data_IF_160397815365
#
_entry.id   IF_160397815365
#
_cell.length_a   1.000
_cell.length_b   1.000
_cell.length_c   1.000
_cell.angle_alpha   90.00
_cell.angle_beta   90.00
_cell.angle_gamma   90.00
#
_symmetry.space_group_name_H-M   'P 1'
#
loop_
_entity.id
_entity.type
_entity.pdbx_description
1 polymer ?
#
# COMPACT_ATOMS: atom_id res chain seq x y z
N UNK A 1 -28.56 -19.54 4.69
CA UNK A 1 -26.80 -19.90 5.00
C UNK A 1 -26.92 -18.94 5.76
N UNK A 2 -26.24 -17.80 5.69
CA UNK A 2 -26.19 -16.40 6.41
C UNK A 2 -27.07 -15.89 7.42
N UNK A 3 -28.42 -16.42 7.21
CA UNK A 3 -29.33 -15.61 8.39
C UNK A 3 -29.59 -17.04 9.66
N UNK A 4 -28.95 -18.14 8.84
CA UNK A 4 -28.97 -19.57 9.99
C UNK A 4 -27.65 -18.87 11.01
N UNK A 5 -26.64 -18.93 9.96
CA UNK A 5 -25.53 -18.99 11.04
C UNK A 5 -25.13 -17.40 12.15
N UNK A 6 -26.33 -16.33 11.80
CA UNK A 6 -26.45 -15.37 12.43
C UNK A 6 -27.26 -15.18 13.34
N UNK A 7 -28.20 -16.05 13.17
CA UNK A 7 -29.10 -16.80 14.53
C UNK A 7 -28.46 -17.69 15.24
N UNK A 8 -27.43 -18.53 14.43
CA UNK A 8 -26.88 -19.39 15.28
C UNK A 8 -25.96 -18.56 16.67
N UNK A 9 -25.82 -17.65 16.26
CA UNK A 9 -24.46 -16.97 17.43
C UNK A 9 -25.10 -15.98 18.07
N UNK A 10 -26.43 -15.34 17.34
CA UNK A 10 -27.33 -14.41 18.70
C UNK A 10 -28.02 -15.61 19.53
N UNK A 11 -27.94 -16.46 19.42
CA UNK A 11 -28.39 -17.55 20.27
C UNK A 11 -27.47 -18.40 21.22
N UNK A 12 -26.22 -17.54 20.95
CA UNK A 12 -24.83 -17.37 22.28
C UNK A 12 -23.98 -19.05 22.06
N UNK A 13 -24.57 -19.42 20.77
CA UNK A 13 -23.59 -20.60 20.43
C UNK A 13 -22.49 -20.16 19.88
N UNK A 14 -21.29 -20.95 20.29
CA UNK A 14 -19.98 -20.09 19.70
C UNK A 14 -19.88 -20.61 18.17
N UNK A 15 -18.64 -19.56 17.56
CA UNK A 15 -18.55 -20.58 16.23
C UNK A 15 -16.55 -21.36 16.99
N UNK A 16 -16.82 -22.74 17.22
CA UNK A 16 -16.06 -24.00 17.71
C UNK A 16 -15.48 -24.30 16.23
N UNK A 17 -14.51 -25.16 16.38
CA UNK A 17 -13.80 -25.28 15.19
C UNK A 17 -15.03 -26.77 14.71
N UNK A 18 -16.14 -27.31 14.80
CA UNK A 18 -16.69 -28.21 14.08
C UNK A 18 -17.67 -26.93 13.58
N UNK A 19 -18.25 -25.75 13.75
CA UNK A 19 -18.89 -24.88 13.34
C UNK A 19 -18.72 -24.09 12.34
N UNK A 20 -17.23 -24.00 12.70
CA UNK A 20 -15.95 -22.57 11.57
C UNK A 20 -15.80 -24.30 10.26
N UNK A 21 -15.66 -25.47 10.27
CA UNK A 21 -15.29 -26.11 10.01
C UNK A 21 -16.75 -26.49 8.69
N UNK A 22 -17.93 -26.92 9.69
CA UNK A 22 -19.66 -26.88 8.50
C UNK A 22 -19.89 -25.93 8.08
N UNK A 23 -19.79 -24.47 8.37
CA UNK A 23 -20.12 -23.07 7.31
C UNK A 23 -19.16 -23.22 6.50
N UNK A 24 -17.47 -23.61 6.35
CA UNK A 24 -16.31 -23.24 5.70
C UNK A 24 -16.36 -21.90 5.05
N UNK A 25 -15.39 -22.01 4.99
CA UNK A 25 -14.76 -20.73 4.67
C UNK A 25 -15.71 -19.37 3.50
N UNK A 26 -16.58 -20.25 2.98
CA UNK A 26 -17.21 -19.66 2.33
C UNK A 26 -18.07 -18.65 2.86
N UNK A 27 -18.57 -19.14 4.13
CA UNK A 27 -19.48 -18.45 4.83
C UNK A 27 -18.94 -17.91 5.36
N UNK A 28 -17.71 -18.21 6.30
CA UNK A 28 -16.66 -17.28 6.89
C UNK A 28 -16.53 -15.55 6.46
N UNK A 29 -16.52 -16.00 5.14
CA UNK A 29 -16.00 -14.88 4.44
C UNK A 29 -17.26 -13.55 4.00
N UNK A 30 -18.62 -14.24 4.92
CA UNK A 30 -20.02 -13.27 4.90
C UNK A 30 -20.05 -12.91 6.37
N UNK A 31 -19.82 -13.30 7.28
CA UNK A 31 -19.75 -13.02 8.41
C UNK A 31 -19.54 -11.32 8.92
N UNK A 32 -19.89 -10.20 9.40
CA UNK A 32 -19.48 -9.44 10.04
C UNK A 32 -18.42 -9.07 11.26
N UNK A 33 -18.33 -8.21 10.93
CA UNK A 33 -16.83 -7.37 12.33
C UNK A 33 -17.78 -7.95 13.59
N UNK A 34 -18.77 -7.96 13.91
CA UNK A 34 -19.56 -9.00 15.27
C UNK A 34 -19.14 -9.71 15.13
N UNK A 35 -19.46 -11.04 14.47
CA UNK A 35 -19.73 -12.11 14.14
C UNK A 35 -18.22 -13.12 13.68
N UNK A 36 -17.43 -12.21 13.92
CA UNK A 36 -16.09 -12.87 13.60
C UNK A 36 -15.74 -12.83 14.76
N UNK A 37 -15.60 -11.02 15.52
CA UNK A 37 -15.10 -10.90 16.72
C UNK A 37 -15.67 -12.06 17.80
N UNK A 38 -16.65 -12.49 17.86
CA UNK A 38 -16.88 -13.88 18.24
C UNK A 38 -16.19 -15.07 18.37
N UNK A 39 -15.24 -15.30 17.49
CA UNK A 39 -14.97 -16.48 17.09
C UNK A 39 -13.38 -16.06 18.38
N UNK A 40 -13.44 -17.54 19.11
CA UNK A 40 -12.47 -17.75 19.91
C UNK A 40 -11.32 -18.08 19.35
N UNK A 41 -9.82 -17.38 19.96
CA UNK A 41 -9.36 -17.50 18.71
C UNK A 41 -8.26 -19.19 19.18
N UNK A 42 -8.03 -19.64 19.78
CA UNK A 42 -7.69 -21.27 19.86
C UNK A 42 -9.26 -21.80 18.76
N UNK A 43 -10.19 -22.01 18.53
CA UNK A 43 -10.93 -22.02 17.83
C UNK A 43 -10.31 -22.80 15.95
N UNK A 44 -9.87 -21.65 16.15
CA UNK A 44 -8.87 -21.43 14.66
C UNK A 44 -7.63 -22.34 14.44
N UNK A 45 -6.82 -23.06 15.55
CA UNK A 45 -6.27 -24.58 15.80
C UNK A 45 -6.46 -25.61 14.82
N UNK A 46 -7.84 -25.68 15.11
CA UNK A 46 -8.30 -27.10 14.47
C UNK A 46 -9.19 -26.74 13.73
N UNK A 47 -9.40 -26.03 12.98
CA UNK A 47 -10.50 -25.35 12.17
C UNK A 47 -9.78 -25.54 10.88
N UNK A 48 -10.33 -25.98 9.41
CA UNK A 48 -9.60 -25.55 8.29
C UNK A 48 -10.29 -24.90 7.44
N UNK A 49 -9.62 -23.52 7.21
CA UNK A 49 -9.68 -22.22 6.89
C UNK A 49 -8.95 -22.00 5.53
N UNK A 50 -9.26 -20.82 4.23
CA UNK A 50 -8.64 -20.75 3.31
C UNK A 50 -9.16 -19.38 2.85
N UNK A 51 -9.30 -18.59 3.93
CA UNK A 51 -10.08 -16.93 3.81
C UNK A 51 -8.98 -15.82 2.50
N UNK A 52 -8.38 -16.67 1.18
CA UNK A 52 -8.06 -16.03 0.22
C UNK A 52 -8.94 -15.28 -0.33
N UNK A 53 -10.09 -15.78 -0.61
CA UNK A 53 -11.28 -14.89 -1.41
C UNK A 53 -12.08 -14.01 -0.65
N UNK A 54 -11.47 -14.32 1.14
CA UNK A 54 -12.57 -13.00 1.58
C UNK A 54 -12.16 -11.34 1.77
N UNK A 55 -13.30 -10.57 1.82
CA UNK A 55 -13.06 -9.48 2.21
C UNK A 55 -11.53 -8.61 2.64
N UNK A 56 -10.99 -7.69 2.44
CA UNK A 56 -9.63 -7.39 3.46
C UNK A 56 -9.72 -7.25 4.73
N UNK A 57 -10.93 -6.84 4.53
CA UNK A 57 -11.62 -6.19 6.40
C UNK A 57 -11.63 -7.75 7.24
N UNK A 58 -12.37 -8.87 6.51
CA UNK A 58 -12.26 -10.58 6.88
C UNK A 58 -10.79 -10.68 7.21
N UNK A 59 -9.84 -10.76 6.40
CA UNK A 59 -8.24 -10.87 6.35
C UNK A 59 -7.62 -10.36 7.85
N UNK A 60 -8.11 -9.28 7.27
CA UNK A 60 -7.43 -8.47 8.62
C UNK A 60 -7.74 -9.35 10.60
N UNK A 61 -8.97 -9.08 10.27
CA UNK A 61 -9.76 -9.88 11.85
C UNK A 61 -9.35 -11.15 11.90
N UNK A 62 -9.57 -12.04 11.10
CA UNK A 62 -8.90 -13.74 11.20
C UNK A 62 -7.77 -13.46 11.14
N UNK A 63 -6.72 -12.75 10.92
CA UNK A 63 -5.37 -12.46 10.77
C UNK A 63 -5.12 -12.14 12.51
N UNK A 64 -5.91 -11.45 13.57
CA UNK A 64 -5.74 -10.41 14.14
C UNK A 64 -6.19 -12.10 15.54
N UNK A 65 -7.19 -12.96 15.22
CA UNK A 65 -7.65 -14.11 15.52
C UNK A 65 -6.42 -14.77 15.64
N UNK A 66 -5.93 -15.63 14.27
CA UNK A 66 -4.85 -16.43 14.32
C UNK A 66 -3.76 -16.23 15.16
N UNK A 67 -2.97 -14.78 15.29
CA UNK A 67 -2.10 -14.16 15.46
C UNK A 67 -2.02 -14.94 17.26
N UNK A 68 -3.19 -14.80 17.56
CA UNK A 68 -3.89 -14.73 19.06
C UNK A 68 -3.44 -16.29 19.39
N UNK A 69 -4.48 -16.86 18.45
CA UNK A 69 -4.63 -18.64 18.64
C UNK A 69 -2.90 -19.13 18.79
N UNK A 70 -2.04 -18.69 17.83
CA UNK A 70 -0.52 -19.62 17.46
C UNK A 70 0.35 -18.36 18.53
N UNK A 71 -0.29 -17.47 19.15
CA UNK A 71 0.82 -16.86 20.20
C UNK A 71 1.99 -17.81 20.41
N UNK A 72 1.81 -18.71 21.49
CA UNK A 72 2.40 -19.30 21.95
C UNK A 72 3.58 -20.23 21.31
N UNK A 73 3.67 -20.68 20.11
CA UNK A 73 4.03 -21.15 18.86
C UNK A 73 5.12 -19.90 18.19
N UNK A 74 5.57 -18.92 18.49
CA UNK A 74 6.00 -17.51 18.02
C UNK A 74 7.20 -17.96 17.54
N UNK A 75 7.43 -18.78 18.64
CA UNK A 75 9.62 -18.94 18.36
C UNK A 75 9.72 -20.31 17.92
N UNK A 76 8.88 -20.68 17.27
CA UNK A 76 9.02 -21.86 16.72
C UNK A 76 9.15 -22.14 14.90
N UNK A 77 10.35 -22.75 14.30
CA UNK A 77 9.83 -22.52 12.97
C UNK A 77 8.74 -23.43 12.07
N UNK A 78 7.67 -23.83 12.99
CA UNK A 78 6.66 -24.35 12.50
C UNK A 78 5.45 -23.07 12.68
N UNK A 79 5.71 -21.81 13.43
CA UNK A 79 4.87 -20.64 13.43
C UNK A 79 4.53 -19.97 11.71
N UNK A 80 5.42 -20.14 11.31
CA UNK A 80 5.18 -19.85 9.79
C UNK A 80 3.71 -20.76 9.29
N UNK A 81 4.15 -22.04 9.10
CA UNK A 81 3.17 -22.81 8.44
C UNK A 81 1.40 -22.69 9.12
N UNK A 82 1.70 -22.49 10.36
CA UNK A 82 0.22 -22.07 11.16
C UNK A 82 -0.30 -20.87 10.71
N UNK A 83 0.10 -19.67 10.29
CA UNK A 83 -0.13 -18.55 10.27
C UNK A 83 -0.47 -18.29 8.45
N UNK A 84 -0.04 -19.24 8.17
CA UNK A 84 0.48 -18.93 6.43
C UNK A 84 -0.89 -18.61 5.63
N UNK A 85 -1.93 -19.24 6.31
CA UNK A 85 -3.63 -18.89 5.88
C UNK A 85 -4.10 -17.43 5.62
N UNK A 86 -3.54 -17.09 6.73
CA UNK A 86 -4.27 -15.73 7.45
C UNK A 86 -3.18 -14.45 6.64
N UNK A 87 -1.95 -15.16 6.52
CA UNK A 87 -1.38 -13.50 6.21
C UNK A 87 -1.48 -12.36 4.95
N UNK A 88 -2.44 -12.90 4.55
CA UNK A 88 -3.18 -11.53 3.47
C UNK A 88 -3.99 -10.59 4.23
N UNK A 89 -4.16 -11.08 5.71
CA UNK A 89 -4.68 -10.07 6.69
C UNK A 89 -2.90 -9.00 7.46
N UNK A 90 -2.12 -9.79 7.49
CA UNK A 90 -0.74 -9.66 8.45
C UNK A 90 -0.47 -7.97 8.08
N UNK A 91 -0.50 -7.35 9.71
CA UNK A 91 -0.07 -6.11 9.58
C UNK A 91 1.55 -6.36 8.91
N UNK A 92 1.65 -4.78 8.20
CA UNK A 92 3.48 -4.73 8.19
C UNK A 92 4.18 -4.86 9.47
N UNK A 93 3.99 -4.97 11.01
CA UNK A 93 5.05 -5.14 11.49
C UNK A 93 5.56 -6.43 12.10
N UNK A 94 4.07 -7.27 11.70
CA UNK A 94 4.34 -8.72 11.69
C UNK A 94 4.93 -9.44 10.52
N UNK A 95 5.01 -8.53 8.93
CA UNK A 95 5.81 -9.07 7.96
C UNK A 95 7.10 -8.74 8.25
N UNK A 96 7.37 -8.20 8.87
CA UNK A 96 8.82 -7.60 9.44
C UNK A 96 9.31 -8.25 10.44
N UNK A 97 8.55 -8.35 11.54
CA UNK A 97 9.12 -9.61 12.03
C UNK A 97 9.24 -10.85 11.66
N UNK A 98 8.47 -11.63 10.73
CA UNK A 98 8.34 -12.51 10.22
C UNK A 98 9.83 -12.50 8.95
N UNK A 99 10.15 -11.37 8.49
CA UNK A 99 11.16 -11.42 7.67
C UNK A 99 12.73 -12.00 8.31
N UNK A 100 12.64 -12.10 9.80
CA UNK A 100 14.13 -11.82 10.74
C UNK A 100 13.97 -13.71 10.84
N UNK A 101 12.73 -14.37 10.45
CA UNK A 101 12.35 -15.75 10.66
C UNK A 101 13.17 -17.03 9.51
N UNK A 102 13.28 -16.23 8.45
CA UNK A 102 13.88 -17.40 7.18
C UNK A 102 12.71 -18.37 6.89
N UNK A 103 11.62 -17.73 6.43
CA UNK A 103 10.42 -18.49 6.68
C UNK A 103 10.19 -18.83 4.75
N UNK A 104 11.12 -18.46 3.83
CA UNK A 104 11.38 -18.75 2.27
C UNK A 104 9.63 -18.59 2.01
N UNK A 105 9.16 -17.23 2.09
CA UNK A 105 7.77 -17.31 1.43
C UNK A 105 7.89 -17.24 -0.17
N UNK A 106 6.64 -18.33 -0.25
CA UNK A 106 6.76 -18.30 -1.95
C UNK A 106 6.02 -16.86 -2.19
N UNK A 107 6.37 -16.68 -3.77
CA UNK A 107 6.32 -15.14 -4.03
C UNK A 107 4.37 -15.17 -4.55
N UNK A 108 3.98 -16.51 -4.58
CA UNK A 108 2.80 -16.33 -4.80
C UNK A 108 1.86 -16.23 -4.21
N UNK A 109 2.41 -16.16 -2.40
CA UNK A 109 1.69 -15.59 -1.17
C UNK A 109 2.04 -14.17 -1.02
N UNK A 110 3.16 -14.13 -1.11
CA UNK A 110 3.88 -12.40 -1.64
C UNK A 110 3.69 -11.65 -1.80
N UNK A 111 2.09 -12.12 -3.37
CA UNK A 111 1.63 -11.06 -3.83
C UNK A 111 0.48 -11.08 -3.72
N UNK A 112 0.09 -11.91 -2.83
CA UNK A 112 -1.58 -11.92 -1.82
C UNK A 112 -1.67 -10.76 -0.60
N UNK A 113 -0.61 -10.41 -0.27
CA UNK A 113 -0.26 -9.71 1.00
C UNK A 113 -0.82 -8.76 1.17
N UNK A 114 -1.74 -8.03 2.10
CA UNK A 114 -2.62 -6.79 1.79
C UNK A 114 -1.74 -5.76 1.76
N UNK A 115 -1.66 -5.12 0.24
CA UNK A 115 -1.77 -3.74 0.07
C UNK A 115 -0.37 -3.02 0.58
N UNK A 116 -1.47 -2.84 1.60
CA UNK A 116 -1.01 -1.09 2.58
C UNK A 116 0.35 -2.03 3.41
N UNK A 117 0.18 -3.20 4.00
CA UNK A 117 1.40 -3.61 4.38
C UNK A 117 2.43 -4.25 3.56
N UNK A 118 2.67 -4.19 2.59
CA UNK A 118 3.42 -4.39 1.85
C UNK A 118 4.37 -3.28 1.00
N UNK A 119 3.14 -2.11 0.98
CA UNK A 119 4.07 -0.51 0.61
C UNK A 119 5.32 -0.10 1.62
N UNK A 120 4.90 -0.57 2.92
CA UNK A 120 5.70 -0.37 3.79
C UNK A 120 7.34 -1.43 4.26
N UNK A 121 7.21 -2.39 3.49
CA UNK A 121 8.42 -3.24 3.65
C UNK A 121 9.80 -2.80 2.54
N UNK A 122 10.50 -2.96 3.32
CA UNK A 122 12.00 -2.66 2.57
C UNK A 122 12.82 -3.66 1.74
N UNK A 123 13.72 -3.28 0.82
CA UNK A 123 13.93 -4.58 -0.07
C UNK A 123 14.31 -5.77 0.83
N UNK A 124 15.03 -5.05 1.91
CA UNK A 124 15.81 -6.43 3.04
C UNK A 124 14.56 -7.17 3.62
N UNK A 125 13.69 -6.39 4.45
CA UNK A 125 12.69 -7.30 4.23
C UNK A 125 11.85 -8.00 3.58
N UNK A 126 11.75 -7.46 2.52
CA UNK A 126 11.35 -8.79 1.46
C UNK A 126 12.51 -9.75 0.94
N UNK A 127 13.52 -9.23 1.11
CA UNK A 127 14.63 -10.52 0.92
C UNK A 127 14.17 -11.75 2.11
N UNK A 128 14.49 -11.12 3.16
CA UNK A 128 13.98 -12.30 4.26
C UNK A 128 12.77 -12.73 4.43
N UNK A 129 11.85 -11.97 3.81
CA UNK A 129 10.18 -12.87 3.69
C UNK A 129 11.02 -13.76 2.79
N UNK A 130 11.39 -13.67 1.57
CA UNK A 130 11.19 -14.45 0.30
C UNK A 130 12.57 -15.48 0.64
N UNK A 131 13.28 -15.04 1.16
CA UNK A 131 14.59 -16.15 1.27
C UNK A 131 15.15 -16.84 -0.23
N UNK A 132 15.08 -18.36 0.27
CA UNK A 132 15.61 -19.01 -1.67
C UNK A 132 14.36 -18.55 -2.67
N UNK A 133 13.33 -17.82 -2.41
CA UNK A 133 12.39 -17.91 -2.85
C UNK A 133 12.71 -16.35 -3.94
N UNK A 134 13.31 -15.77 -3.52
CA UNK A 134 13.80 -14.23 -3.97
C UNK A 134 14.04 -14.27 -5.21
N UNK A 135 14.79 -14.79 -6.31
CA UNK A 135 14.80 -15.06 -8.00
C UNK A 135 13.68 -14.59 -8.49
N UNK A 136 12.15 -15.64 -7.90
CA UNK A 136 11.14 -15.17 -8.52
C UNK A 136 10.59 -14.29 -8.50
N UNK A 137 10.82 -12.85 -8.18
CA UNK A 137 10.01 -11.99 -7.62
C UNK A 137 10.56 -10.94 -9.03
N UNK A 138 11.75 -11.14 -9.71
CA UNK A 138 11.70 -10.23 -10.79
C UNK A 138 10.31 -11.32 -11.79
N UNK A 139 10.01 -11.82 -11.73
CA UNK A 139 8.56 -12.40 -12.69
C UNK A 139 7.53 -11.61 -12.49
N UNK A 140 7.39 -11.32 -11.52
CA UNK A 140 6.59 -10.30 -11.07
C UNK A 140 6.46 -8.50 -10.89
N UNK A 141 7.72 -8.38 -11.47
CA UNK A 141 8.28 -7.05 -11.61
C UNK A 141 7.13 -6.08 -12.23
N UNK A 142 6.58 -6.52 -12.97
CA UNK A 142 5.87 -5.52 -13.84
C UNK A 142 4.21 -5.68 -13.59
N UNK A 143 4.13 -6.17 -12.42
CA UNK A 143 2.46 -6.60 -11.84
C UNK A 143 2.25 -6.14 -10.82
N UNK A 144 1.23 -5.65 -10.52
CA UNK A 144 0.95 -5.41 -8.88
C UNK A 144 0.53 -6.38 -8.05
N UNK A 145 1.29 -6.37 -6.97
CA UNK A 145 1.16 -5.41 -6.13
C UNK A 145 3.22 -4.98 -6.23
N UNK A 146 3.76 -6.14 -6.71
CA UNK A 146 5.25 -5.62 -6.92
C UNK A 146 5.73 -4.96 -7.37
N UNK A 147 5.12 -4.37 -8.50
CA UNK A 147 5.13 -3.15 -9.25
C UNK A 147 5.53 -1.86 -8.71
N UNK A 148 4.43 -1.72 -8.22
CA UNK A 148 3.84 -0.56 -7.19
C UNK A 148 4.72 -0.41 -6.19
N UNK A 149 5.31 -1.60 -5.16
CA UNK A 149 6.57 -1.87 -4.20
C UNK A 149 7.47 -0.86 -4.96
N UNK A 150 8.46 -2.01 -5.99
CA UNK A 150 9.71 -1.46 -6.61
C UNK A 150 9.35 0.15 -6.70
N UNK A 151 8.53 0.93 -7.16
CA UNK A 151 8.35 2.35 -7.46
C UNK A 151 8.77 2.89 -6.39
N UNK A 152 8.11 2.65 -4.98
CA UNK A 152 8.53 3.28 -3.83
C UNK A 152 10.11 2.80 -3.51
N UNK A 153 10.81 2.19 -3.98
CA UNK A 153 11.95 1.89 -3.78
C UNK A 153 13.39 2.40 -4.20
N UNK A 154 14.57 3.20 -3.51
CA UNK A 154 15.36 3.19 -4.52
C UNK A 154 16.21 2.12 -5.32
N UNK A 155 16.20 2.85 -6.14
CA UNK A 155 17.52 1.56 -7.63
C UNK A 155 18.48 1.60 -6.57
N UNK A 156 19.18 2.08 -6.05
CA UNK A 156 20.68 1.16 -5.05
C UNK A 156 19.81 0.50 -4.18
N UNK A 157 18.96 0.25 -3.30
CA UNK A 157 18.42 -0.56 -2.49
C UNK A 157 18.07 -2.29 -3.53
N UNK A 158 17.28 -1.59 -4.11
CA UNK A 158 16.91 -2.84 -4.83
C UNK A 158 18.00 -3.92 -5.52
N UNK A 159 19.45 -2.91 -6.31
CA UNK A 159 19.89 -3.88 -6.59
C UNK A 159 20.95 -4.69 -5.73
N UNK A 160 20.85 -3.73 -4.33
CA UNK A 160 21.32 -5.12 -3.28
C UNK A 160 20.93 -6.21 -3.30
N UNK A 161 19.99 -6.57 -3.87
CA UNK A 161 19.15 -7.77 -3.99
C UNK A 161 19.90 -8.50 -4.54
N UNK A 162 20.36 -8.05 -6.17
CA UNK A 162 20.76 -9.30 -6.99
C UNK A 162 20.14 -9.91 -8.15
N UNK A 163 18.79 -9.09 -7.57
CA UNK A 163 18.07 -10.17 -8.77
C UNK A 163 17.66 -9.79 -10.38
N UNK A 164 18.04 -8.22 -10.36
CA UNK A 164 17.37 -7.69 -11.11
C UNK A 164 16.54 -6.93 -11.51
N UNK A 165 16.00 -6.30 -10.63
CA UNK A 165 14.65 -5.57 -10.13
C UNK A 165 15.03 -4.15 -10.66
N UNK A 166 14.06 -3.38 -11.52
CA UNK A 166 13.95 -2.23 -11.94
C UNK A 166 13.25 -1.36 -11.90
N UNK A 167 13.28 0.12 -11.95
CA UNK A 167 11.85 0.87 -12.12
C UNK A 167 11.73 1.19 -10.47
N UNK A 168 12.80 1.33 -10.03
CA UNK A 168 13.10 2.47 -8.55
C UNK A 168 13.36 3.50 -8.76
N UNK A 169 12.96 4.20 -7.95
CA UNK A 169 13.30 5.78 -7.93
C UNK A 169 14.72 6.28 -8.26
N UNK A 170 14.98 6.98 -9.16
CA UNK A 170 16.53 7.09 -9.65
C UNK A 170 16.87 7.67 -8.34
N UNK A 171 18.37 7.80 -8.01
CA UNK A 171 19.16 9.03 -7.44
C UNK A 171 19.74 10.07 -8.19
N UNK A 172 19.01 10.72 -8.05
CA UNK A 172 19.53 11.85 -9.10
C UNK A 172 20.09 13.55 -7.93
N UNK A 173 21.09 13.83 -7.98
CA UNK A 173 20.89 15.51 -7.88
C UNK A 173 20.54 15.96 -8.72
N UNK A 174 19.43 17.06 -7.71
CA UNK A 174 19.52 18.43 -8.78
C UNK A 174 20.60 19.16 -8.71
N UNK A 175 20.94 19.28 -10.23
CA UNK A 175 22.44 20.40 -10.37
C UNK A 175 21.22 21.66 -10.61
N UNK A 176 21.30 22.36 -9.76
CA UNK A 176 20.82 23.73 -9.75
C UNK A 176 21.92 24.63 -10.60
N UNK A 177 22.00 24.56 -11.84
CA UNK A 177 22.72 25.38 -12.14
C UNK A 177 21.96 26.88 -12.08
N UNK A 178 22.76 27.41 -11.78
CA UNK A 178 22.45 28.66 -11.45
C UNK A 178 23.06 29.32 -12.94
N UNK A 179 21.82 30.10 -13.30
CA UNK A 179 22.14 30.90 -15.13
C UNK A 179 22.84 31.62 -14.83
N UNK A 180 24.11 31.99 -15.20
CA UNK A 180 24.67 32.80 -14.93
C UNK A 180 24.23 34.47 -15.90
N UNK A 181 23.38 34.70 -14.86
CA UNK A 181 22.89 36.06 -16.15
C UNK A 181 23.90 36.69 -15.78
N UNK A 182 24.27 37.42 -17.31
CA UNK A 182 25.39 38.67 -17.98
C UNK A 182 24.76 39.76 -17.58
N UNK A 183 25.64 40.02 -16.07
CA UNK A 183 25.98 41.51 -15.51
C UNK A 183 24.68 42.65 -16.95
N UNK A 184 23.80 43.00 -15.83
CA UNK A 184 23.06 43.87 -17.23
C UNK A 184 23.64 45.15 -17.50
N UNK A 185 23.71 45.87 -18.38
CA UNK A 185 24.61 46.63 -19.06
C UNK A 185 23.69 47.95 -18.20
N UNK A 186 24.33 48.51 -17.56
CA UNK A 186 23.71 49.97 -16.70
C UNK A 186 23.89 50.96 -18.08
N UNK A 187 22.72 51.10 -18.69
CA UNK A 187 22.35 52.12 -19.77
C UNK A 187 22.26 53.58 -18.68
N UNK A 188 22.79 54.29 -18.95
CA UNK A 188 22.10 55.81 -18.00
C UNK A 188 20.57 55.88 -18.53
N UNK A 189 19.38 56.06 -17.87
CA UNK A 189 18.34 57.42 -18.10
C UNK A 189 18.89 58.70 -18.35
N UNK A 190 19.12 58.45 -19.63
CA UNK A 190 19.75 59.81 -19.90
C UNK A 190 17.98 60.24 -20.84
N UNK A 191 17.11 61.40 -20.57
CA UNK A 191 16.31 62.25 -20.65
C UNK A 191 15.51 61.93 -21.78
N UNK A 192 14.09 61.69 -21.20
CA UNK A 192 12.86 62.19 -21.82
C UNK A 192 12.12 62.38 -21.11
N UNK A 193 12.07 62.66 -20.34
CA UNK A 193 11.36 63.70 -19.42
C UNK A 193 11.09 65.52 -19.82
N UNK A 194 10.61 65.34 -20.53
CA UNK A 194 9.43 66.32 -21.16
C UNK A 194 8.57 66.43 -22.68
N UNK A 195 7.26 65.41 -22.01
CA UNK A 195 6.33 65.95 -23.34
C UNK A 195 5.27 65.38 -22.72
N UNK A 196 5.02 65.37 -21.04
CA UNK A 196 3.73 65.29 -20.79
C UNK A 196 2.73 66.63 -20.57
N UNK A 197 3.07 67.80 -21.19
CA UNK A 197 1.78 68.95 -21.47
C UNK A 197 1.22 68.98 -23.03
N UNK A 198 0.81 67.97 -23.41
CA UNK A 198 -0.35 68.48 -24.07
C UNK A 198 -1.04 66.85 -23.96
N UNK A 199 -1.78 66.34 -22.90
CA UNK A 199 -3.30 66.39 -22.61
C UNK A 199 -4.19 67.95 -22.67
N UNK A 200 -5.23 68.14 -23.27
CA UNK A 200 -5.95 67.20 -23.39
C UNK A 200 -7.20 67.61 -24.68
N UNK A 201 -6.88 68.25 -25.73
CA UNK A 201 -7.68 69.06 -26.62
C UNK A 201 -9.00 68.04 -27.68
N UNK A 202 -8.26 66.69 -27.93
CA UNK A 202 -8.80 65.91 -29.00
C UNK A 202 -9.47 64.62 -28.61
N UNK A 203 -10.28 64.46 -27.15
CA UNK A 203 -11.34 63.57 -26.80
C UNK A 203 -12.82 64.45 -26.72
N UNK A 204 -12.85 65.55 -27.15
CA UNK A 204 -14.37 66.07 -27.11
C UNK A 204 -15.09 66.28 -27.92
N UNK A 205 -14.43 65.73 -29.33
CA UNK A 205 -15.13 65.85 -30.75
C UNK A 205 -15.73 64.82 -31.39
N UNK A 206 -15.75 63.64 -30.47
CA UNK A 206 -16.37 62.28 -30.75
C UNK A 206 -17.47 61.54 -30.51
N UNK A 207 -18.05 61.88 -29.25
CA UNK A 207 -19.10 61.79 -28.27
C UNK A 207 -20.43 62.62 -29.33
N UNK A 208 -20.31 63.62 -30.77
CA UNK A 208 -21.68 64.54 -30.89
C UNK A 208 -22.25 63.59 -32.18
N UNK A 209 -21.38 62.45 -32.52
CA UNK A 209 -21.81 61.48 -34.11
C UNK A 209 -23.07 60.19 -33.91
N UNK A 210 -23.01 60.30 -32.42
CA UNK A 210 -23.81 58.55 -32.12
C UNK A 210 -24.91 58.37 -31.99
N UNK A 211 -25.48 60.18 -31.66
CA UNK A 211 -27.07 60.44 -30.94
C UNK A 211 -27.95 60.32 -32.37
N UNK A 212 -28.14 60.58 -33.74
CA UNK A 212 -28.68 60.53 -34.55
C UNK A 212 -28.32 59.94 -35.52
N UNK A 213 -28.57 59.01 -36.09
CA UNK A 213 -28.61 58.14 -37.32
C UNK A 213 -29.54 56.78 -36.42
#
# INVERSE_FOLDING_TARGET
ASAAIKRYVELGNALNPTALDAIGTRYVCLLNATELGAIDPPSLRLASLDPSACSQETKNLLYQKAKEAFSGQHHLPAYYELILPYLGGAPAVDLKALSKDDVNMNVTTFVTLRRESLMYLTPREVQGLLGMNLPELARWQDRSPVRDWIQLQRQSELDQLHVGLTGGMQEGYINIVTPKFPATSSAPLGAVATAFHLLPALLLSLLVVSVLS
#
